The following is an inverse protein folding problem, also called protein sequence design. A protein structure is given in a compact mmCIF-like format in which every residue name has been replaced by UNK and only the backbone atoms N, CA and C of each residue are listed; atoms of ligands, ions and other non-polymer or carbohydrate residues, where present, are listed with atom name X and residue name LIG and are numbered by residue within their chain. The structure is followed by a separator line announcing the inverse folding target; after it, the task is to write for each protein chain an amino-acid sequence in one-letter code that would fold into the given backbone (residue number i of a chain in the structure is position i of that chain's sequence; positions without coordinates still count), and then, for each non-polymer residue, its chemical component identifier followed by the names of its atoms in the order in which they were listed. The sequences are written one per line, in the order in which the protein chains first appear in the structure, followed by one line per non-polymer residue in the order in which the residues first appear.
data_IF_854583414825
#
_entry.id   IF_854583414825
#
_cell.length_a   1.000
_cell.length_b   1.000
_cell.length_c   1.000
_cell.angle_alpha   90.00
_cell.angle_beta   90.00
_cell.angle_gamma   90.00
#
_symmetry.space_group_name_H-M   'P 1'
#
loop_
_entity.id
_entity.type
_entity.pdbx_description
1 polymer ?
#
# COMPACT_ATOMS: atom_id res chain seq x y z
N UNK A 1 8.67 -43.62 33.50
CA UNK A 1 9.38 -43.26 32.41
C UNK A 1 9.90 -42.17 33.28
N UNK A 2 11.08 -41.71 33.38
CA UNK A 2 11.62 -40.40 33.50
C UNK A 2 10.79 -39.08 32.95
N UNK A 3 10.42 -38.14 33.47
CA UNK A 3 10.41 -36.94 33.47
C UNK A 3 10.86 -36.46 31.58
N UNK A 4 12.09 -36.45 31.81
CA UNK A 4 12.33 -35.91 30.57
C UNK A 4 12.27 -37.40 29.12
N UNK A 5 11.80 -38.40 29.43
CA UNK A 5 11.58 -39.22 28.30
C UNK A 5 10.06 -38.71 27.80
N UNK A 6 9.35 -38.56 28.59
CA UNK A 6 7.70 -38.27 28.48
C UNK A 6 8.01 -37.06 27.70
N UNK A 7 8.70 -35.61 28.15
CA UNK A 7 9.00 -34.51 27.20
C UNK A 7 8.99 -34.82 25.85
N UNK A 8 10.17 -35.80 25.56
CA UNK A 8 10.94 -35.75 24.81
C UNK A 8 9.70 -36.96 23.89
N UNK A 9 9.11 -37.66 24.16
CA UNK A 9 8.16 -38.33 23.68
C UNK A 9 6.73 -37.42 22.88
N UNK A 10 6.48 -36.65 23.74
CA UNK A 10 5.61 -35.24 23.25
C UNK A 10 6.07 -34.34 21.93
N UNK A 11 7.30 -33.72 22.57
CA UNK A 11 7.93 -33.18 20.98
C UNK A 11 7.93 -34.19 19.67
N UNK A 12 8.67 -35.52 19.74
CA UNK A 12 8.54 -36.11 18.66
C UNK A 12 6.93 -36.70 18.13
N UNK A 13 6.10 -36.57 18.62
CA UNK A 13 4.39 -36.49 18.99
C UNK A 13 3.93 -35.52 18.14
N UNK A 14 4.53 -34.55 18.62
CA UNK A 14 3.81 -32.70 17.92
C UNK A 14 4.72 -32.72 16.63
N UNK A 15 6.36 -33.34 16.04
CA UNK A 15 6.57 -33.24 14.80
C UNK A 15 5.97 -34.02 14.04
N UNK A 16 5.70 -34.86 14.58
CA UNK A 16 4.73 -35.79 13.17
C UNK A 16 3.41 -35.75 13.26
N UNK A 17 3.11 -34.92 14.07
CA UNK A 17 1.18 -33.88 14.29
C UNK A 17 0.34 -35.61 14.42
N UNK A 18 0.86 -36.41 15.35
CA UNK A 18 0.21 -37.45 15.78
C UNK A 18 -0.93 -36.87 17.02
N UNK A 19 -1.90 -36.65 16.65
CA UNK A 19 -2.80 -36.06 17.55
C UNK A 19 -3.38 -37.15 18.63
N UNK A 20 -3.75 -38.32 18.07
CA UNK A 20 -3.78 -39.44 19.10
C UNK A 20 -3.14 -39.79 20.26
N UNK A 21 -1.56 -40.00 19.67
CA UNK A 21 -0.61 -39.89 20.56
C UNK A 21 -0.48 -38.82 21.80
N UNK A 22 -0.80 -37.50 21.01
CA UNK A 22 -0.44 -36.13 21.93
C UNK A 22 -1.46 -36.34 22.76
N UNK A 23 -3.11 -36.87 22.61
CA UNK A 23 -3.72 -36.33 23.50
C UNK A 23 -3.48 -37.72 25.11
N UNK A 24 -3.39 -38.89 24.10
CA UNK A 24 -2.39 -39.71 25.45
C UNK A 24 -1.60 -39.29 26.46
N UNK A 25 -0.97 -38.73 25.72
CA UNK A 25 0.90 -38.32 26.44
C UNK A 25 0.03 -37.01 27.59
N UNK A 26 -1.04 -36.07 26.92
CA UNK A 26 -1.20 -35.07 27.51
C UNK A 26 -2.42 -35.61 28.94
N UNK A 27 -2.99 -35.92 28.61
CA UNK A 27 -3.76 -37.07 29.81
C UNK A 27 -3.06 -37.45 31.00
N UNK A 28 -1.83 -38.38 30.34
CA UNK A 28 -0.60 -38.80 31.38
C UNK A 28 0.31 -37.89 32.13
N UNK A 29 0.52 -36.96 31.62
CA UNK A 29 1.04 -35.61 31.84
C UNK A 29 0.17 -34.71 33.18
N UNK A 30 -0.83 -34.55 33.16
CA UNK A 30 -2.37 -34.07 33.62
C UNK A 30 -2.37 -34.46 35.10
N UNK A 31 -2.27 -35.83 34.90
CA UNK A 31 -2.52 -36.89 36.07
C UNK A 31 -1.50 -36.82 37.10
N UNK A 32 -0.39 -37.07 36.46
CA UNK A 32 0.88 -37.62 37.07
C UNK A 32 2.10 -36.54 37.67
N UNK A 33 2.00 -35.45 37.10
CA UNK A 33 3.68 -34.60 36.95
C UNK A 33 3.84 -33.41 37.67
N UNK A 34 4.75 -32.99 38.42
CA UNK A 34 4.44 -31.77 39.20
C UNK A 34 4.20 -29.85 38.30
N UNK A 35 3.30 -29.46 39.27
CA UNK A 35 3.23 -28.32 38.16
C UNK A 35 4.19 -27.48 37.37
N UNK A 36 5.45 -27.48 37.52
CA UNK A 36 6.37 -26.36 37.14
C UNK A 36 6.72 -27.49 35.82
N UNK A 37 6.66 -28.55 35.08
CA UNK A 37 6.49 -29.94 34.19
C UNK A 37 4.78 -29.70 33.14
N UNK A 38 3.90 -29.47 33.96
CA UNK A 38 2.54 -29.11 33.34
C UNK A 38 3.04 -28.00 32.50
N UNK A 39 3.21 -26.97 33.50
CA UNK A 39 3.62 -25.50 32.36
C UNK A 39 4.95 -25.51 31.62
N UNK A 40 5.93 -26.04 31.65
CA UNK A 40 6.50 -26.36 30.45
C UNK A 40 5.98 -26.67 29.77
N UNK A 41 5.18 -28.37 29.74
CA UNK A 41 4.43 -28.59 28.62
C UNK A 41 3.28 -27.66 27.92
N UNK A 42 2.71 -26.43 28.28
CA UNK A 42 2.23 -25.39 27.88
C UNK A 42 2.52 -24.49 27.35
N UNK A 43 4.25 -24.29 27.37
CA UNK A 43 4.95 -23.22 26.74
C UNK A 43 5.39 -24.09 25.08
N UNK A 44 5.55 -25.76 25.48
CA UNK A 44 5.72 -26.58 24.19
C UNK A 44 4.74 -26.59 23.50
N UNK A 45 3.24 -26.50 23.97
CA UNK A 45 2.28 -26.42 22.90
C UNK A 45 2.12 -25.01 21.88
N UNK A 46 2.52 -24.16 23.23
CA UNK A 46 2.60 -22.49 22.52
C UNK A 46 3.67 -22.75 21.27
N UNK A 47 4.60 -23.15 21.67
CA UNK A 47 5.96 -23.05 20.56
C UNK A 47 5.56 -23.30 19.30
N UNK A 48 4.92 -25.15 19.57
CA UNK A 48 4.41 -25.50 18.40
C UNK A 48 3.26 -25.41 17.73
N UNK A 49 2.31 -24.17 18.23
CA UNK A 49 1.27 -23.98 17.38
C UNK A 49 -0.01 -25.02 18.02
N UNK A 50 0.11 -25.64 19.04
CA UNK A 50 -0.89 -26.26 19.49
C UNK A 50 -1.67 -25.55 20.48
N UNK A 51 -2.60 -24.58 20.19
CA UNK A 51 -3.14 -23.41 20.71
C UNK A 51 -4.24 -23.99 21.76
N UNK A 52 -4.94 -25.31 21.43
CA UNK A 52 -5.71 -25.99 21.95
C UNK A 52 -5.70 -26.85 23.19
N UNK A 53 -4.56 -27.57 22.82
CA UNK A 53 -3.30 -28.19 23.78
C UNK A 53 -3.41 -27.27 25.17
N UNK A 54 -2.63 -25.94 24.71
CA UNK A 54 -1.77 -25.51 25.12
C UNK A 54 -3.02 -25.00 26.33
N UNK A 55 -4.06 -24.26 25.63
CA UNK A 55 -5.50 -23.89 26.78
C UNK A 55 -5.89 -24.78 27.76
N UNK A 56 -5.81 -25.87 27.21
CA UNK A 56 -6.31 -27.47 28.43
C UNK A 56 -5.68 -27.27 29.38
N UNK A 57 -3.62 -27.48 29.23
CA UNK A 57 -3.20 -27.41 30.53
C UNK A 57 -3.28 -25.78 31.19
N UNK A 58 -3.26 -24.94 30.51
CA UNK A 58 -3.24 -24.08 30.99
C UNK A 58 -4.68 -23.47 32.15
N UNK A 59 -5.05 -24.33 31.59
CA UNK A 59 -6.99 -23.90 32.17
C UNK A 59 -7.19 -25.39 33.72
N UNK A 60 -6.33 -26.32 33.51
CA UNK A 60 -5.96 -27.57 34.47
C UNK A 60 -5.18 -26.92 35.76
N UNK A 61 -3.95 -25.86 35.44
CA UNK A 61 -3.33 -25.72 36.55
C UNK A 61 -3.86 -24.12 36.33
N UNK A 62 -4.64 -23.43 36.12
CA UNK A 62 -5.65 -22.24 36.31
C UNK A 62 -6.72 -22.94 37.91
N UNK A 63 -7.19 -23.87 37.46
CA UNK A 63 -8.07 -24.90 38.47
C UNK A 63 -7.32 -25.29 39.65
N UNK A 64 -5.87 -25.44 39.51
CA UNK A 64 -4.99 -26.09 40.92
C UNK A 64 -5.04 -24.62 41.46
N UNK A 65 -4.34 -23.44 40.80
CA UNK A 65 -3.59 -22.29 41.17
C UNK A 65 -4.85 -21.12 40.71
N UNK A 66 -5.75 -20.66 41.40
CA UNK A 66 -6.57 -19.65 40.90
C UNK A 66 -5.83 -18.50 40.70
N UNK A 67 -5.04 -17.89 42.14
CA UNK A 67 -4.80 -16.74 42.49
C UNK A 67 -3.69 -16.38 41.45
N UNK A 68 -2.96 -17.48 40.72
CA UNK A 68 -2.01 -16.98 39.97
C UNK A 68 -1.87 -16.22 38.53
N UNK A 69 -1.37 -15.26 38.64
CA UNK A 69 -1.84 -14.35 37.93
C UNK A 69 -0.92 -14.59 36.36
N UNK A 70 -0.11 -14.85 36.38
CA UNK A 70 0.67 -15.32 35.37
C UNK A 70 0.10 -16.59 34.51
N UNK A 71 -0.22 -17.55 35.33
CA UNK A 71 -1.42 -18.48 34.20
C UNK A 71 -2.57 -17.85 33.57
N UNK A 72 -2.52 -17.01 34.11
CA UNK A 72 -4.20 -16.01 33.68
C UNK A 72 -3.64 -15.43 32.51
N UNK A 73 -2.48 -14.42 32.33
CA UNK A 73 -2.02 -13.37 31.42
C UNK A 73 -1.46 -14.68 29.98
N UNK A 74 -1.10 -16.07 30.43
CA UNK A 74 -0.46 -16.80 29.27
C UNK A 74 -2.21 -17.86 28.75
N UNK A 75 -3.12 -18.19 29.63
CA UNK A 75 -4.06 -18.08 29.16
C UNK A 75 -5.08 -17.44 28.47
N UNK A 76 -4.60 -16.22 28.60
CA UNK A 76 -5.32 -15.13 27.95
C UNK A 76 -5.11 -14.98 26.57
N UNK A 77 -3.32 -14.99 26.36
CA UNK A 77 -2.81 -15.05 25.26
C UNK A 77 -3.23 -16.28 24.45
N UNK A 78 -3.04 -17.47 25.22
CA UNK A 78 -3.59 -18.39 23.71
C UNK A 78 -5.38 -18.12 23.74
N UNK A 79 -6.14 -18.02 24.25
CA UNK A 79 -7.50 -17.89 23.67
C UNK A 79 -7.56 -16.52 23.03
N UNK A 80 -6.75 -15.46 23.05
CA UNK A 80 -6.43 -14.46 21.71
C UNK A 80 -6.15 -15.04 20.52
N UNK A 81 -5.25 -16.19 20.44
CA UNK A 81 -5.05 -16.20 19.19
C UNK A 81 -5.86 -17.60 18.90
N UNK A 82 -6.90 -18.16 19.55
CA UNK A 82 -7.93 -19.25 19.07
C UNK A 82 -9.03 -18.53 19.14
N UNK A 83 -9.59 -16.86 19.22
CA UNK A 83 -10.48 -16.13 18.79
C UNK A 83 -11.49 -16.43 19.29
N UNK A 84 -11.01 -16.60 21.06
CA UNK A 84 -11.87 -16.88 22.27
C UNK A 84 -11.64 -15.43 23.17
N UNK A 85 -11.92 -14.05 22.28
CA UNK A 85 -11.33 -12.80 22.99
C UNK A 85 -12.14 -12.37 24.18
N UNK A 86 -13.10 -12.71 24.38
CA UNK A 86 -14.30 -12.30 25.68
C UNK A 86 -13.82 -13.08 26.80
N UNK A 87 -13.47 -14.32 26.59
CA UNK A 87 -12.66 -15.43 27.74
C UNK A 87 -11.37 -14.81 28.27
N UNK A 88 -10.68 -14.77 27.04
CA UNK A 88 -9.39 -13.75 27.71
C UNK A 88 -9.59 -12.72 28.40
N UNK A 89 -10.32 -11.89 28.07
CA UNK A 89 -10.83 -9.91 28.47
C UNK A 89 -11.38 -10.34 30.07
N UNK A 90 -11.99 -11.24 30.28
CA UNK A 90 -12.30 -11.77 31.85
C UNK A 90 -11.37 -11.96 32.70
N UNK A 91 -10.22 -13.32 31.63
CA UNK A 91 -9.29 -13.49 32.24
C UNK A 91 -7.97 -12.38 33.13
N UNK A 92 -7.94 -11.44 32.25
CA UNK A 92 -7.28 -10.48 32.05
C UNK A 92 -7.63 -9.79 33.00
N UNK A 93 -9.11 -8.99 33.49
CA UNK A 93 -9.66 -7.99 34.43
C UNK A 93 -9.69 -8.79 35.47
N UNK A 94 -9.47 -10.34 36.08
CA UNK A 94 -9.33 -10.64 37.10
C UNK A 94 -8.13 -10.33 38.01
N UNK A 95 -7.24 -9.92 37.21
CA UNK A 95 -5.34 -10.01 37.95
C UNK A 95 -5.69 -8.52 38.40
N UNK A 96 -5.54 -8.23 39.84
CA UNK A 96 -5.80 -7.48 40.68
C UNK A 96 -4.47 -6.48 40.37
N UNK A 97 -4.34 -4.61 40.87
CA UNK A 97 -4.00 -3.86 40.30
C UNK A 97 -2.70 -4.13 41.28
N UNK A 98 -3.04 -4.50 42.48
CA UNK A 98 -1.70 -5.35 43.70
C UNK A 98 -0.43 -6.16 42.64
N UNK A 99 -0.81 -7.26 41.84
CA UNK A 99 -0.36 -8.16 41.39
C UNK A 99 0.92 -7.41 40.89
N UNK A 100 1.96 -8.35 41.22
CA UNK A 100 3.78 -7.58 40.42
C UNK A 100 3.32 -8.16 38.86
N UNK A 101 2.20 -8.66 38.69
CA UNK A 101 2.02 -9.17 37.11
C UNK A 101 1.00 -8.39 36.36
N UNK A 102 0.40 -7.23 37.06
CA UNK A 102 -0.36 -6.34 36.67
C UNK A 102 0.46 -5.56 35.28
N UNK A 103 1.20 -4.86 35.49
CA UNK A 103 1.92 -4.65 33.96
C UNK A 103 1.57 -5.00 32.83
N UNK A 104 1.98 -6.60 33.05
CA UNK A 104 2.27 -7.35 32.10
C UNK A 104 0.87 -7.58 31.52
N UNK A 105 -0.23 -7.93 32.17
CA UNK A 105 -1.69 -7.78 31.85
C UNK A 105 -2.24 -6.62 31.11
N UNK A 106 -1.59 -5.39 32.22
CA UNK A 106 -1.86 -4.19 31.12
C UNK A 106 -1.31 -4.61 29.87
N UNK A 107 -0.44 -5.08 29.15
CA UNK A 107 0.32 -4.96 28.07
C UNK A 107 -0.72 -5.74 27.28
N UNK A 108 -0.68 -7.19 27.57
CA UNK A 108 -2.19 -7.73 27.16
C UNK A 108 -3.32 -7.66 26.46
N UNK A 109 -3.62 -6.41 27.65
CA UNK A 109 -5.31 -5.76 27.50
C UNK A 109 -5.09 -4.43 26.60
N UNK A 110 -3.93 -3.83 26.32
CA UNK A 110 -3.47 -2.99 25.52
C UNK A 110 -3.50 -3.71 23.59
N UNK A 111 -2.93 -5.06 23.59
CA UNK A 111 -2.90 -6.05 22.23
C UNK A 111 -4.57 -5.86 22.42
N UNK A 112 -5.16 -6.53 23.21
CA UNK A 112 -6.78 -7.07 22.97
C UNK A 112 -7.45 -5.73 22.31
N UNK A 113 -6.78 -4.34 23.21
CA UNK A 113 -8.28 -3.48 22.42
C UNK A 113 -7.44 -3.28 20.97
N UNK A 114 -6.50 -3.05 21.16
CA UNK A 114 -5.44 -2.45 19.50
C UNK A 114 -6.24 -3.85 18.69
N UNK A 115 -6.51 -5.00 18.62
CA UNK A 115 -7.02 -5.67 17.43
C UNK A 115 -8.50 -5.72 17.44
N UNK A 116 -9.27 -4.82 18.20
CA UNK A 116 -10.94 -4.20 18.13
C UNK A 116 -10.61 -3.06 17.94
N UNK A 117 -9.44 -2.33 17.63
CA UNK A 117 -9.54 -0.65 16.84
C UNK A 117 -9.70 -0.07 17.61
N UNK A 118 -9.75 -0.02 19.02
CA UNK A 118 -10.01 0.57 20.13
C UNK A 118 -8.59 1.44 20.71
N UNK A 119 -7.61 1.93 20.16
CA UNK A 119 -6.81 2.66 19.86
C UNK A 119 -6.69 3.41 21.26
N UNK A 120 -7.28 4.29 21.62
CA UNK A 120 -7.33 5.11 22.41
C UNK A 120 -7.37 4.31 24.13
N UNK A 121 -8.40 3.28 24.17
CA UNK A 121 -8.23 2.51 25.11
C UNK A 121 -6.56 1.66 25.31
N UNK A 122 -6.15 0.88 24.22
CA UNK A 122 -4.90 0.47 23.76
C UNK A 122 -3.75 1.46 24.79
N UNK A 123 -3.90 2.31 24.19
CA UNK A 123 -3.19 3.56 25.30
C UNK A 123 -3.22 4.06 26.06
N UNK A 124 -4.19 4.01 26.65
CA UNK A 124 -4.41 4.40 28.37
C UNK A 124 -3.95 3.23 28.77
N UNK A 125 -4.25 1.86 28.33
CA UNK A 125 -3.73 0.51 29.31
C UNK A 125 -2.27 0.72 29.45
N UNK A 126 -1.40 0.87 27.88
CA UNK A 126 0.17 1.50 27.88
C UNK A 126 0.56 2.21 29.08
N UNK A 127 0.12 3.37 29.24
CA UNK A 127 0.21 4.57 29.92
C UNK A 127 0.20 4.30 31.26
N UNK A 128 -0.93 3.75 31.73
CA UNK A 128 -1.05 3.21 32.74
C UNK A 128 -0.16 1.89 33.26
N UNK A 129 0.21 1.05 32.29
CA UNK A 129 1.81 0.27 33.11
C UNK A 129 2.97 1.02 32.86
N UNK A 130 2.86 1.95 32.48
CA UNK A 130 4.29 2.78 32.19
C UNK A 130 4.37 3.49 33.73
N UNK A 131 3.30 3.94 34.19
CA UNK A 131 3.38 5.05 36.12
C UNK A 131 3.74 3.65 36.81
N UNK A 132 3.22 2.86 36.28
CA UNK A 132 4.04 1.51 37.51
C UNK A 132 5.49 1.62 37.18
N UNK A 133 6.21 1.16 35.97
CA UNK A 133 7.59 0.57 35.42
C UNK A 133 7.62 1.80 34.61
N UNK A 134 8.51 2.79 34.51
CA UNK A 134 8.46 3.86 34.06
C UNK A 134 9.91 3.43 32.77
N UNK A 135 10.52 2.78 33.33
CA UNK A 135 11.93 2.64 33.14
C UNK A 135 11.98 1.24 32.23
N UNK A 136 10.50 0.82 31.90
CA UNK A 136 10.76 -0.93 31.24
C UNK A 136 10.82 -0.70 29.93
N UNK A 137 12.03 -1.15 29.07
CA UNK A 137 11.92 -1.08 27.51
C UNK A 137 11.18 -1.71 26.93
N UNK A 138 10.11 -2.71 27.43
CA UNK A 138 9.17 -3.34 26.40
C UNK A 138 8.14 -2.56 26.44
N UNK A 139 7.26 -1.78 27.70
CA UNK A 139 6.58 -0.38 27.58
C UNK A 139 6.51 0.42 27.12
N UNK A 140 8.07 0.86 26.32
CA UNK A 140 8.32 1.79 25.27
C UNK A 140 8.10 1.46 24.11
N UNK A 141 8.66 0.55 23.66
CA UNK A 141 9.03 -0.68 22.47
C UNK A 141 7.05 -0.61 22.35
N UNK A 142 5.98 -1.54 23.01
CA UNK A 142 4.48 -1.39 23.01
C UNK A 142 3.82 0.17 22.49
N UNK A 143 4.56 0.97 23.09
CA UNK A 143 3.70 2.45 22.85
C UNK A 143 4.27 2.66 21.52
N UNK A 144 5.53 2.45 21.32
CA UNK A 144 6.21 2.90 19.99
C UNK A 144 5.16 2.46 18.90
N UNK A 145 5.50 0.94 18.65
CA UNK A 145 4.13 -0.08 17.56
C UNK A 145 2.65 0.78 17.88
N UNK A 146 2.43 0.94 19.09
CA UNK A 146 0.85 1.67 18.97
C UNK A 146 0.89 3.11 18.36
N UNK A 147 1.84 3.83 18.40
CA UNK A 147 1.87 5.31 18.48
C UNK A 147 1.88 5.22 16.48
N UNK A 148 3.03 4.65 16.14
CA UNK A 148 3.52 3.61 14.10
C UNK A 148 1.59 3.68 13.77
N UNK A 149 1.18 2.58 14.37
CA UNK A 149 0.17 2.06 13.74
C UNK A 149 -0.81 2.93 13.70
N UNK A 150 -0.98 4.27 14.87
CA UNK A 150 -1.94 5.01 14.78
C UNK A 150 -1.94 6.29 13.95
N UNK A 151 -0.66 6.49 13.20
CA UNK A 151 0.37 7.47 12.56
C UNK A 151 0.29 8.37 13.19
N UNK A 152 0.91 8.33 14.77
CA UNK A 152 2.15 9.21 15.21
C UNK A 152 3.45 8.94 15.55
N UNK A 153 4.00 8.80 13.76
CA UNK A 153 5.04 8.58 13.51
C UNK A 153 6.07 9.68 14.33
N UNK A 154 6.33 10.42 14.88
CA UNK A 154 7.30 11.58 15.31
C UNK A 154 7.11 11.20 16.67
N UNK A 155 5.85 10.35 17.33
CA UNK A 155 6.12 10.43 18.75
C UNK A 155 6.59 8.92 18.76
N UNK A 156 6.33 7.65 18.20
CA UNK A 156 6.93 6.39 17.94
C UNK A 156 8.31 6.71 17.70
N UNK A 157 9.02 7.59 16.41
CA UNK A 157 10.34 7.57 16.44
C UNK A 157 10.89 8.02 17.51
N UNK A 158 10.75 9.26 17.91
CA UNK A 158 11.48 9.64 19.48
C UNK A 158 11.42 8.31 20.67
N UNK A 159 10.67 7.05 20.93
CA UNK A 159 10.51 6.02 21.50
C UNK A 159 11.89 5.08 21.07
N UNK A 160 11.49 4.79 19.40
CA UNK A 160 12.78 3.91 19.39
C UNK A 160 13.93 4.53 19.01
N UNK A 161 14.21 5.58 18.79
CA UNK A 161 15.75 6.48 19.21
C UNK A 161 16.22 5.95 20.24
N UNK A 162 15.05 6.82 21.29
CA UNK A 162 15.67 6.55 23.25
C UNK A 162 16.04 4.57 23.17
N UNK A 163 14.74 3.85 23.05
CA UNK A 163 15.58 2.53 22.79
C UNK A 163 16.63 1.73 21.99
N UNK A 164 17.31 2.62 20.90
CA UNK A 164 18.55 2.36 19.92
C UNK A 164 19.48 2.78 20.25
N UNK A 165 19.71 3.53 21.35
CA UNK A 165 20.61 4.20 22.48
C UNK A 165 21.21 2.79 23.12
N UNK A 166 20.18 2.18 23.70
CA UNK A 166 20.53 1.24 24.69
C UNK A 166 21.01 -0.26 23.59
N UNK A 167 20.61 -0.31 22.91
CA UNK A 167 20.21 -1.62 21.69
C UNK A 167 20.06 -1.66 20.46
N UNK A 168 20.38 -2.50 19.59
CA UNK A 168 20.12 -2.68 17.83
C UNK A 168 19.15 -3.05 17.60
N UNK A 169 18.72 -3.97 18.29
CA UNK A 169 17.60 -4.93 18.58
C UNK A 169 16.48 -5.31 19.71
N UNK A 170 15.42 -4.85 19.54
CA UNK A 170 14.86 -5.29 20.59
C UNK A 170 13.18 -6.12 19.97
N UNK A 171 12.96 -7.07 20.84
CA UNK A 171 12.03 -8.43 20.63
C UNK A 171 12.24 -9.04 19.32
N UNK A 172 13.51 -9.08 19.31
CA UNK A 172 13.74 -9.84 17.50
C UNK A 172 13.48 -8.51 16.27
N UNK A 173 13.23 -6.82 16.57
CA UNK A 173 12.99 -6.38 15.80
C UNK A 173 14.09 -5.40 15.81
N UNK A 174 15.21 -5.10 14.29
CA UNK A 174 15.48 -4.62 14.32
C UNK A 174 15.05 -2.81 14.51
N UNK A 175 16.23 -2.19 15.09
CA UNK A 175 15.51 -0.80 15.35
C UNK A 175 16.01 0.32 14.60
N UNK A 176 16.74 0.18 14.23
CA UNK A 176 17.37 0.97 12.58
C UNK A 176 16.58 0.85 11.39
N UNK A 177 16.39 -0.58 11.34
CA UNK A 177 15.16 -1.23 10.36
C UNK A 177 13.76 -0.31 10.28
N UNK A 178 13.29 -0.12 11.92
CA UNK A 178 11.72 -0.06 12.51
C UNK A 178 12.10 1.65 12.23
N UNK A 179 12.93 2.47 12.39
CA UNK A 179 12.89 3.91 12.70
C UNK A 179 13.05 4.08 10.99
N UNK A 180 13.79 3.71 10.16
CA UNK A 180 13.67 3.88 8.88
C UNK A 180 11.99 4.28 8.43
N UNK A 181 11.51 2.61 8.24
CA UNK A 181 10.00 1.92 8.08
C UNK A 181 9.09 3.81 8.76
N UNK A 182 9.29 3.96 10.07
CA UNK A 182 8.65 4.98 10.74
C UNK A 182 9.01 6.19 10.16
N UNK A 183 9.98 6.97 9.51
CA UNK A 183 10.65 8.05 9.10
C UNK A 183 9.62 7.75 7.61
N UNK A 184 9.46 6.86 6.83
CA UNK A 184 9.44 6.73 5.61
C UNK A 184 7.88 7.14 5.25
N UNK A 185 7.16 5.93 6.57
CA UNK A 185 5.62 6.32 6.73
C UNK A 185 5.03 7.45 7.14
N UNK A 186 5.69 8.36 7.82
CA UNK A 186 5.71 10.03 8.41
C UNK A 186 6.46 10.67 7.03
N UNK A 187 6.65 10.35 5.86
CA UNK A 187 6.85 11.11 4.91
C UNK A 187 8.42 11.88 5.28
N UNK A 188 9.29 11.42 5.94
CA UNK A 188 10.70 11.94 6.04
C UNK A 188 11.50 11.48 5.08
N UNK A 189 11.66 11.50 4.26
CA UNK A 189 12.19 10.41 3.52
C UNK A 189 13.75 10.52 3.42
N UNK A 190 14.28 11.65 3.57
CA UNK A 190 15.95 12.13 3.67
C UNK A 190 16.05 11.00 4.91
N UNK A 191 15.68 11.34 6.27
CA UNK A 191 15.39 10.70 7.14
C UNK A 191 15.48 8.81 7.17
N UNK A 192 14.27 9.16 6.76
CA UNK A 192 14.42 7.73 6.48
C UNK A 192 15.44 6.65 5.58
N UNK A 193 15.79 7.28 4.65
CA UNK A 193 16.78 7.08 4.18
C UNK A 193 17.99 6.62 4.96
N UNK A 194 18.52 7.82 5.36
CA UNK A 194 19.75 7.60 6.19
C UNK A 194 19.57 6.28 7.46
N UNK A 195 19.04 5.83 8.02
CA UNK A 195 18.60 4.82 8.77
C UNK A 195 18.30 3.53 7.85
N UNK A 196 17.81 3.73 6.35
CA UNK A 196 17.97 2.66 5.55
C UNK A 196 19.35 2.20 5.40
N UNK A 197 20.07 3.33 5.46
CA UNK A 197 21.57 2.78 4.65
C UNK A 197 22.38 2.64 5.42
N UNK A 198 22.02 3.07 6.96
CA UNK A 198 23.11 2.22 8.17
C UNK A 198 21.74 1.10 8.45
N UNK A 199 21.12 0.40 8.16
CA UNK A 199 20.36 -1.00 8.21
C UNK A 199 21.32 -1.33 7.56
N UNK A 200 21.14 -1.55 6.07
CA UNK A 200 22.34 -1.84 5.14
C UNK A 200 23.56 -2.45 5.42
N UNK A 201 24.43 -1.73 6.15
CA UNK A 201 25.46 -2.14 6.98
C UNK A 201 25.29 -3.17 7.79
N UNK A 202 24.37 -3.32 8.67
CA UNK A 202 24.49 -4.61 9.32
C UNK A 202 23.98 -5.79 8.43
N UNK A 203 22.82 -5.83 7.74
CA UNK A 203 22.41 -7.09 7.37
C UNK A 203 21.44 -6.18 5.68
N UNK A 204 21.96 -7.25 4.27
CA UNK A 204 21.20 -6.73 3.00
C UNK A 204 20.18 -7.76 2.87
N UNK A 205 19.08 -7.19 2.74
CA UNK A 205 17.64 -7.60 3.10
C UNK A 205 16.68 -6.50 2.00
N UNK A 206 16.09 -7.22 0.99
CA UNK A 206 15.05 -6.48 -0.18
C UNK A 206 14.14 -5.70 -0.02
N UNK A 207 13.72 -5.97 0.99
CA UNK A 207 12.62 -4.68 1.64
C UNK A 207 13.43 -3.69 2.24
N UNK A 208 14.80 -3.65 2.90
CA UNK A 208 15.84 -2.39 3.44
C UNK A 208 15.87 -1.94 1.80
N UNK A 209 16.74 -2.49 1.30
CA UNK A 209 16.92 -2.00 -0.09
C UNK A 209 15.98 -1.20 -0.79
N UNK A 210 14.62 -2.06 -1.50
CA UNK A 210 13.21 -1.16 -1.78
C UNK A 210 13.09 -0.10 -1.08
N UNK A 211 13.08 0.04 0.71
CA UNK A 211 12.88 1.05 1.20
C UNK A 211 13.57 2.11 1.01
N UNK A 212 15.52 2.12 0.98
CA UNK A 212 15.99 3.34 1.03
C UNK A 212 16.02 3.52 -0.56
N UNK A 213 15.23 2.64 -1.67
CA UNK A 213 15.04 3.09 -2.91
C UNK A 213 14.40 4.08 -2.90
N UNK A 214 13.24 3.78 -2.41
CA UNK A 214 11.69 4.44 -2.52
C UNK A 214 12.03 5.95 -1.49
N UNK A 215 12.87 5.90 -0.61
CA UNK A 215 13.09 6.91 0.03
C UNK A 215 13.77 8.06 -0.83
N UNK A 216 15.26 7.48 -1.46
CA UNK A 216 15.97 7.84 -2.11
C UNK A 216 15.31 8.64 -3.30
N UNK A 217 14.20 8.27 -3.72
CA UNK A 217 13.32 8.33 -5.36
C UNK A 217 12.33 9.92 -4.45
N UNK A 218 11.67 9.38 -3.65
CA UNK A 218 10.88 10.83 -2.97
C UNK A 218 11.61 11.47 -2.27
N UNK A 219 12.99 11.41 -2.06
CA UNK A 219 13.58 13.05 -1.62
C UNK A 219 14.76 13.15 -3.30
N UNK A 220 14.28 12.49 -4.58
CA UNK A 220 14.67 13.47 -5.50
C UNK A 220 16.36 12.75 -5.66
N UNK A 221 16.76 11.67 -5.06
CA UNK A 221 17.84 11.49 -4.73
C UNK A 221 18.27 9.96 -6.07
N UNK A 222 17.66 9.73 -7.28
CA UNK A 222 17.24 9.29 -8.19
C UNK A 222 18.78 7.95 -9.11
N UNK A 223 19.91 8.58 -8.59
CA UNK A 223 21.06 7.88 -8.86
C UNK A 223 21.13 7.05 -7.39
N UNK A 224 21.08 7.29 -6.06
CA UNK A 224 20.90 6.60 -5.01
C UNK A 224 19.82 5.52 -5.65
N UNK A 225 18.37 5.56 -5.24
CA UNK A 225 17.44 4.85 -5.78
C UNK A 225 17.98 3.89 -7.37
N UNK A 226 18.47 4.30 -8.17
CA UNK A 226 18.74 3.24 -9.02
C UNK A 226 19.69 2.07 -8.74
N UNK A 227 20.98 2.99 -7.90
CA UNK A 227 22.15 1.97 -7.28
C UNK A 227 21.06 0.76 -6.20
N UNK A 228 20.48 1.30 -5.41
CA UNK A 228 19.60 0.07 -4.61
C UNK A 228 19.00 -0.65 -5.26
N UNK A 229 18.02 -0.20 -6.42
CA UNK A 229 16.92 -1.22 -7.18
C UNK A 229 17.78 -2.03 -8.15
N UNK A 230 19.32 -1.62 -8.47
CA UNK A 230 19.74 -2.67 -9.81
C UNK A 230 20.40 -3.88 -8.54
N UNK A 231 21.05 -3.42 -7.43
CA UNK A 231 21.15 -3.97 -6.32
C UNK A 231 20.09 -5.43 -6.06
N UNK A 232 18.70 -4.83 -5.54
CA UNK A 232 17.74 -5.17 -4.79
C UNK A 232 17.24 -6.55 -6.35
N UNK A 233 17.20 -5.62 -7.56
CA UNK A 233 16.82 -6.76 -8.75
C UNK A 233 17.74 -7.66 -8.89
N UNK A 234 19.16 -7.61 -8.44
CA UNK A 234 20.33 -8.69 -8.46
C UNK A 234 19.99 -10.25 -7.65
N UNK A 235 19.43 -9.04 -6.29
CA UNK A 235 19.54 -10.51 -4.68
C UNK A 235 18.25 -10.54 -5.07
N UNK A 236 17.06 -10.12 -5.72
CA UNK A 236 15.89 -10.70 -5.80
C UNK A 236 15.45 -10.39 -6.94
N UNK A 237 15.21 -11.05 -8.40
CA UNK A 237 14.54 -10.83 -9.55
C UNK A 237 13.04 -10.60 -9.54
N UNK A 238 12.87 -11.23 -8.48
CA UNK A 238 10.94 -11.75 -8.63
C UNK A 238 10.30 -10.58 -7.20
N UNK A 239 11.33 -9.23 -7.30
CA UNK A 239 10.66 -8.31 -6.52
C UNK A 239 10.12 -7.40 -7.42
N UNK A 240 8.53 -7.34 -7.72
CA UNK A 240 8.02 -6.97 -8.96
C UNK A 240 8.01 -5.27 -8.99
N UNK A 241 7.74 -4.85 -7.61
CA UNK A 241 7.76 -3.43 -7.10
C UNK A 241 8.63 -2.77 -7.54
N UNK A 242 10.02 -3.32 -7.94
CA UNK A 242 11.40 -2.71 -8.17
C UNK A 242 11.65 -2.31 -9.40
N UNK A 243 11.14 -2.75 -10.36
CA UNK A 243 11.11 -2.96 -11.76
C UNK A 243 10.24 -1.17 -11.70
N UNK A 244 9.06 -1.13 -11.62
CA UNK A 244 8.35 0.65 -12.02
C UNK A 244 9.29 1.69 -11.35
N UNK A 245 9.45 1.41 -9.99
CA UNK A 245 10.47 2.32 -9.66
C UNK A 245 11.82 2.54 -10.18
N UNK A 246 12.12 1.77 -10.85
CA UNK A 246 13.92 1.77 -11.33
C UNK A 246 13.95 2.69 -12.70
N UNK A 247 12.59 2.25 -13.29
CA UNK A 247 12.33 2.33 -14.48
C UNK A 247 11.86 3.97 -14.66
N UNK A 248 10.76 4.53 -13.62
CA UNK A 248 10.53 5.75 -13.24
C UNK A 248 12.31 6.36 -12.65
N UNK A 249 13.13 6.02 -11.91
CA UNK A 249 14.17 6.16 -11.50
C UNK A 249 14.83 7.11 -12.48
N UNK A 250 15.40 6.30 -13.82
CA UNK A 250 15.97 6.29 -14.70
C UNK A 250 15.06 7.76 -15.52
N UNK A 251 13.69 7.36 -15.82
CA UNK A 251 13.17 8.13 -16.72
C UNK A 251 13.37 9.94 -16.06
N UNK A 252 13.34 10.09 -14.48
CA UNK A 252 13.81 11.22 -13.61
C UNK A 252 15.01 11.75 -14.09
N UNK A 253 16.18 10.80 -14.39
CA UNK A 253 17.56 11.17 -14.71
C UNK A 253 17.72 11.31 -16.24
N UNK A 254 16.41 11.94 -17.00
CA UNK A 254 16.45 11.49 -18.50
C UNK A 254 16.87 9.87 -19.45
N UNK A 255 17.37 9.14 -18.70
CA UNK A 255 17.84 7.77 -19.35
C UNK A 255 16.42 6.89 -19.82
N UNK A 256 15.80 8.05 -20.96
CA UNK A 256 14.53 6.90 -21.01
C UNK A 256 15.06 5.68 -22.17
N UNK A 257 16.12 5.26 -22.27
CA UNK A 257 16.42 4.07 -22.81
C UNK A 257 16.77 2.82 -21.67
N UNK A 258 17.02 3.11 -20.44
CA UNK A 258 17.52 2.47 -19.58
C UNK A 258 16.45 2.16 -18.98
N UNK A 259 15.38 3.18 -18.75
CA UNK A 259 14.21 3.38 -18.06
C UNK A 259 13.21 2.61 -19.02
N UNK A 260 12.74 2.11 -20.12
CA UNK A 260 12.27 1.40 -21.67
C UNK A 260 13.02 -0.10 -20.75
N UNK A 261 14.13 -0.61 -21.07
CA UNK A 261 14.87 -1.86 -20.79
C UNK A 261 14.35 -2.07 -19.58
N UNK A 262 13.79 -1.52 -18.41
CA UNK A 262 13.78 -2.07 -16.94
C UNK A 262 12.50 -2.21 -16.88
N UNK A 263 11.56 -1.30 -17.62
CA UNK A 263 10.25 -1.77 -17.56
C UNK A 263 9.46 -2.79 -18.47
N UNK A 264 10.37 -3.07 -19.73
CA UNK A 264 10.39 -4.64 -20.43
C UNK A 264 10.69 -5.62 -19.76
N UNK A 265 12.13 -5.51 -18.73
CA UNK A 265 11.90 -6.79 -17.58
C UNK A 265 10.72 -7.05 -16.64
N UNK A 266 10.33 -6.20 -16.16
CA UNK A 266 9.32 -5.81 -15.37
C UNK A 266 7.86 -6.52 -16.28
N UNK A 267 7.87 -6.19 -17.58
CA UNK A 267 6.52 -6.58 -17.54
C UNK A 267 6.78 -8.53 -18.18
N UNK A 268 8.16 -8.95 -18.17
CA UNK A 268 8.89 -10.53 -18.44
C UNK A 268 8.09 -11.16 -16.84
N UNK A 269 8.00 -10.58 -15.77
CA UNK A 269 7.82 -10.59 -14.39
C UNK A 269 6.73 -10.94 -14.06
N UNK A 270 5.95 -9.77 -14.32
CA UNK A 270 4.46 -9.51 -14.04
C UNK A 270 3.64 -9.08 -15.44
N UNK A 271 3.31 -9.98 -16.10
CA UNK A 271 2.18 -9.70 -17.67
C UNK A 271 0.83 -9.17 -17.28
N UNK A 272 0.13 -8.95 -16.12
CA UNK A 272 -0.73 -8.92 -15.55
C UNK A 272 -0.75 -7.16 -15.12
N UNK A 273 0.47 -6.53 -14.75
CA UNK A 273 0.56 -5.51 -14.02
C UNK A 273 0.05 -4.28 -15.40
N UNK A 274 -0.78 -3.45 -15.28
CA UNK A 274 -1.68 -2.87 -15.86
C UNK A 274 -0.80 -1.34 -15.96
N UNK A 275 -0.17 -1.23 -14.85
CA UNK A 275 0.67 -0.11 -14.68
C UNK A 275 2.16 -0.19 -15.23
N UNK A 276 2.77 -1.11 -15.28
CA UNK A 276 3.64 -1.81 -16.20
C UNK A 276 3.33 -1.23 -17.45
N UNK A 277 2.56 -1.92 -18.34
CA UNK A 277 2.04 -1.65 -19.81
C UNK A 277 1.75 -0.27 -19.76
N UNK A 278 0.87 0.59 -18.93
CA UNK A 278 1.01 2.14 -19.17
C UNK A 278 2.40 2.66 -19.36
N UNK A 279 3.62 2.73 -18.62
CA UNK A 279 4.41 3.11 -17.88
C UNK A 279 5.45 2.18 -19.12
N UNK A 280 5.25 1.07 -20.41
CA UNK A 280 6.06 0.75 -21.13
C UNK A 280 5.75 1.48 -22.46
N UNK A 281 4.60 2.09 -22.59
CA UNK A 281 3.98 2.78 -23.34
C UNK A 281 4.32 4.02 -23.66
N UNK A 282 4.34 4.95 -22.43
CA UNK A 282 4.97 6.37 -22.19
C UNK A 282 6.30 6.34 -22.65
N UNK A 283 7.25 5.28 -22.00
CA UNK A 283 8.62 4.91 -22.20
C UNK A 283 8.93 4.51 -23.59
N UNK A 284 8.33 4.06 -24.70
CA UNK A 284 8.29 3.79 -25.88
C UNK A 284 7.64 5.27 -26.62
N UNK A 285 6.55 5.49 -26.32
CA UNK A 285 7.03 7.18 -27.14
C UNK A 285 7.96 8.38 -27.19
N UNK A 286 8.79 8.05 -25.59
CA UNK A 286 9.57 8.94 -25.35
C UNK A 286 10.80 8.28 -26.22
N UNK A 287 11.35 7.23 -26.52
CA UNK A 287 11.81 6.21 -27.67
C UNK A 287 12.07 6.42 -28.92
N UNK A 288 10.56 7.10 -29.19
CA UNK A 288 9.80 7.00 -30.67
C UNK A 288 9.70 6.49 -31.12
N UNK A 289 9.00 5.17 -30.51
CA UNK A 289 8.52 3.92 -30.95
C UNK A 289 7.26 3.98 -30.77
N UNK A 290 6.18 4.14 -31.88
CA UNK A 290 5.13 5.04 -31.40
C UNK A 290 4.07 3.47 -31.97
N UNK A 291 4.87 2.53 -32.33
CA UNK A 291 3.73 1.21 -32.54
C UNK A 291 3.64 0.36 -31.48
N UNK A 292 4.69 0.68 -30.86
CA UNK A 292 5.32 -0.50 -29.49
C UNK A 292 4.36 0.10 -28.58
N UNK A 293 4.29 1.10 -28.01
CA UNK A 293 3.45 2.50 -27.38
C UNK A 293 2.01 2.24 -27.71
N UNK A 294 1.01 2.05 -28.82
CA UNK A 294 -0.19 1.85 -28.98
C UNK A 294 -0.21 0.50 -28.54
N UNK A 295 0.70 -0.57 -28.94
CA UNK A 295 0.51 -1.93 -27.92
C UNK A 295 0.58 -2.13 -26.89
N UNK A 296 1.64 -1.44 -26.13
CA UNK A 296 1.44 -1.30 -24.62
C UNK A 296 0.59 -0.79 -23.79
N UNK A 297 -0.17 0.39 -24.39
CA UNK A 297 -1.50 0.62 -23.93
C UNK A 297 -2.68 0.07 -24.33
N UNK A 298 -2.43 -0.88 -25.47
CA UNK A 298 -3.53 -1.81 -25.75
C UNK A 298 -4.14 -2.75 -25.04
N UNK A 299 -2.57 -2.78 -24.43
CA UNK A 299 -2.62 -4.16 -23.33
C UNK A 299 -3.14 -3.84 -21.53
N UNK A 300 -2.76 -2.50 -21.61
CA UNK A 300 -3.24 -1.74 -20.28
C UNK A 300 -4.97 -1.93 -20.61
N UNK A 301 -5.11 -1.33 -21.09
CA UNK A 301 -6.68 -1.07 -21.34
C UNK A 301 -7.58 -2.29 -21.48
N UNK A 302 -6.88 -3.51 -22.25
CA UNK A 302 -7.33 -4.83 -21.82
C UNK A 302 -7.95 -5.64 -20.46
N UNK A 303 -6.44 -4.86 -19.79
CA UNK A 303 -6.33 -5.28 -18.19
C UNK A 303 -7.16 -4.68 -17.59
N UNK A 304 -7.28 -3.20 -17.48
CA UNK A 304 -8.42 -2.40 -17.11
C UNK A 304 -8.96 -1.49 -18.14
N UNK A 305 -9.68 -2.14 -18.28
CA UNK A 305 -11.44 -1.02 -18.88
C UNK A 305 -11.15 0.62 -18.62
N UNK A 306 -11.04 0.47 -17.22
CA UNK A 306 -11.56 2.02 -16.39
C UNK A 306 -10.30 2.60 -16.09
N UNK A 307 -8.87 2.23 -16.52
CA UNK A 307 -7.55 2.57 -16.63
C UNK A 307 -7.92 4.32 -16.98
N UNK A 308 -8.40 4.77 -16.67
CA UNK A 308 -8.20 6.12 -17.34
C UNK A 308 -7.03 6.57 -17.98
N UNK A 309 -5.70 7.01 -17.57
CA UNK A 309 -4.52 7.15 -17.86
C UNK A 309 -4.61 6.49 -19.16
N UNK A 310 -4.22 5.33 -19.35
CA UNK A 310 -4.22 4.50 -20.33
C UNK A 310 -5.20 4.47 -21.75
N UNK A 311 -6.46 5.03 -21.29
CA UNK A 311 -7.62 5.19 -22.34
C UNK A 311 -6.89 6.54 -22.91
N UNK A 312 -6.51 7.65 -22.14
CA UNK A 312 -6.43 8.77 -22.40
C UNK A 312 -5.06 8.79 -23.70
N UNK A 313 -4.20 8.32 -22.99
CA UNK A 313 -3.03 8.02 -23.48
C UNK A 313 -2.92 7.20 -24.84
N UNK A 314 -4.10 6.22 -25.14
CA UNK A 314 -4.11 5.57 -26.39
C UNK A 314 -5.10 6.34 -27.47
N UNK A 315 -6.07 6.89 -26.79
CA UNK A 315 -6.92 7.89 -27.61
C UNK A 315 -6.07 9.01 -28.12
N UNK A 316 -5.05 9.72 -27.32
CA UNK A 316 -4.36 11.15 -27.76
C UNK A 316 -3.31 10.29 -28.85
N UNK A 317 -3.19 9.27 -29.04
CA UNK A 317 -1.64 8.64 -29.83
C UNK A 317 -3.00 8.07 -31.27
N UNK A 318 -4.27 7.90 -31.54
CA UNK A 318 -4.70 7.20 -32.23
C UNK A 318 -5.71 8.64 -32.99
N UNK A 319 -5.57 9.90 -32.22
CA UNK A 319 -5.99 11.22 -32.62
C UNK A 319 -4.95 11.87 -33.29
N UNK A 320 -3.94 11.59 -32.45
CA UNK A 320 -2.48 12.51 -33.75
C UNK A 320 -2.13 11.89 -34.60
N UNK A 321 -2.52 10.53 -34.94
CA UNK A 321 -2.28 9.72 -36.14
C UNK A 321 -3.41 9.71 -37.10
N UNK A 322 -4.25 10.59 -36.61
CA UNK A 322 -5.46 10.82 -37.64
C UNK A 322 -6.44 9.56 -37.78
N UNK A 323 -6.32 8.31 -36.79
CA UNK A 323 -7.02 7.53 -37.16
C UNK A 323 -8.18 7.60 -35.97
N UNK A 324 -9.34 8.37 -36.72
CA UNK A 324 -10.41 9.02 -36.40
C UNK A 324 -11.46 7.78 -36.14
N UNK A 325 -11.53 6.87 -36.76
CA UNK A 325 -12.36 5.37 -37.11
C UNK A 325 -12.60 4.47 -35.80
N UNK A 326 -10.61 4.97 -35.45
CA UNK A 326 -10.36 3.90 -34.34
C UNK A 326 -10.21 4.55 -32.91
N UNK A 327 -10.34 6.02 -33.07
CA UNK A 327 -10.65 6.81 -31.41
C UNK A 327 -12.12 6.16 -31.22
N UNK A 328 -13.17 6.58 -32.33
CA UNK A 328 -14.71 6.20 -32.03
C UNK A 328 -15.07 4.83 -31.49
N UNK A 329 -14.22 3.73 -32.27
CA UNK A 329 -14.67 2.69 -31.62
C UNK A 329 -13.99 2.15 -30.40
N UNK A 330 -13.39 2.98 -29.87
CA UNK A 330 -12.33 2.83 -28.65
C UNK A 330 -13.40 3.33 -27.68
N UNK A 331 -14.13 4.79 -28.17
CA UNK A 331 -15.03 5.43 -27.69
C UNK A 331 -16.15 4.69 -26.72
N UNK A 332 -16.76 4.22 -28.17
CA UNK A 332 -18.30 3.63 -28.16
C UNK A 332 -18.47 2.45 -27.59
N UNK A 333 -16.98 1.62 -27.78
CA UNK A 333 -16.62 0.25 -26.88
C UNK A 333 -16.61 0.70 -25.24
N UNK A 334 -16.10 2.03 -24.76
CA UNK A 334 -15.95 2.22 -23.70
C UNK A 334 -17.86 3.17 -22.98
N UNK A 335 -18.16 3.33 -23.62
CA UNK A 335 -19.55 3.60 -23.57
C UNK A 335 -20.66 2.94 -23.52
N UNK A 336 -20.82 1.46 -24.49
CA UNK A 336 -21.24 0.56 -24.21
C UNK A 336 -21.20 -0.37 -23.01
N UNK A 337 -20.26 0.04 -21.86
CA UNK A 337 -19.45 -0.31 -20.51
C UNK A 337 -20.19 0.36 -19.54
N UNK A 338 -20.81 1.80 -19.75
CA UNK A 338 -21.31 2.45 -18.87
C UNK A 338 -20.43 3.31 -18.58
N UNK A 339 -18.57 3.55 -18.94
CA UNK A 339 -18.04 4.19 -18.80
C UNK A 339 -18.43 5.38 -19.42
N UNK A 340 -18.88 6.62 -18.38
CA UNK A 340 -19.13 8.02 -19.32
C UNK A 340 -18.74 9.03 -18.50
N UNK A 341 -16.68 9.64 -19.45
CA UNK A 341 -15.55 10.09 -19.25
C UNK A 341 -15.45 11.33 -19.78
N UNK A 342 -16.07 12.85 -19.43
CA UNK A 342 -16.39 13.84 -20.01
C UNK A 342 -14.77 14.12 -20.48
N UNK A 343 -13.97 14.17 -20.40
CA UNK A 343 -12.63 13.89 -20.69
C UNK A 343 -12.48 13.70 -21.74
N UNK A 344 -13.25 12.26 -22.50
CA UNK A 344 -13.09 11.72 -23.82
C UNK A 344 -13.79 12.61 -24.99
N UNK A 345 -14.89 13.15 -24.36
CA UNK A 345 -15.61 14.10 -25.69
C UNK A 345 -15.06 14.69 -26.86
N UNK A 346 -13.68 15.52 -26.46
CA UNK A 346 -13.06 16.28 -27.28
C UNK A 346 -12.91 15.60 -28.26
N UNK A 347 -11.95 14.42 -27.89
CA UNK A 347 -11.53 13.44 -28.99
C UNK A 347 -12.35 12.78 -29.57
N UNK A 348 -13.91 12.40 -29.35
CA UNK A 348 -14.88 12.17 -30.08
C UNK A 348 -15.40 13.30 -30.73
N UNK A 349 -15.74 14.21 -30.38
CA UNK A 349 -16.35 15.32 -31.25
C UNK A 349 -15.56 15.52 -32.59
N UNK A 350 -13.80 15.85 -31.89
CA UNK A 350 -13.14 15.78 -33.11
C UNK A 350 -13.57 14.90 -34.32
N UNK A 351 -13.12 13.47 -33.89
CA UNK A 351 -12.88 12.13 -34.92
C UNK A 351 -14.27 12.21 -35.04
N UNK A 352 -15.49 12.48 -34.47
CA UNK A 352 -16.91 12.47 -35.55
C UNK A 352 -17.05 13.35 -36.73
N UNK A 353 -16.09 14.92 -36.15
CA UNK A 353 -16.18 15.82 -36.98
C UNK A 353 -14.73 15.70 -38.36
N UNK A 354 -14.21 15.14 -38.00
CA UNK A 354 -13.21 14.67 -39.35
C UNK A 354 -13.87 13.40 -40.05
N UNK A 355 -14.55 12.51 -39.62
CA UNK A 355 -15.06 11.74 -40.16
C UNK A 355 -16.94 12.04 -41.20
N UNK A 356 -16.71 13.40 -41.09
CA UNK A 356 -18.55 14.11 -41.44
C UNK A 356 -19.39 13.59 -40.66
N UNK A 357 -19.40 13.10 -39.84
CA UNK A 357 -20.82 12.84 -38.90
C UNK A 357 -20.99 14.28 -38.24
N UNK A 358 -21.21 15.25 -38.44
CA UNK A 358 -21.69 16.71 -37.59
C UNK A 358 -22.57 16.95 -36.90
N UNK A 359 -23.32 15.96 -36.70
CA UNK A 359 -24.66 15.85 -35.97
C UNK A 359 -24.07 15.40 -34.35
N UNK A 360 -23.37 14.52 -34.50
CA UNK A 360 -22.41 13.28 -33.11
C UNK A 360 -21.39 14.63 -32.78
N UNK A 361 -20.58 15.33 -33.98
CA UNK A 361 -19.58 16.22 -33.44
C UNK A 361 -20.25 16.97 -32.66
N UNK A 362 -21.48 17.48 -33.28
CA UNK A 362 -21.88 18.83 -32.34
C UNK A 362 -22.39 18.57 -31.06
N UNK A 363 -23.12 17.10 -31.01
CA UNK A 363 -23.51 16.69 -29.79
C UNK A 363 -22.34 16.48 -28.79
N UNK A 364 -21.05 16.14 -28.84
CA UNK A 364 -20.19 16.08 -28.31
C UNK A 364 -19.61 16.95 -28.31
N UNK A 365 -19.40 17.99 -28.56
CA UNK A 365 -18.40 19.43 -28.53
C UNK A 365 -19.62 20.13 -27.63
N UNK A 366 -20.85 19.89 -27.91
CA UNK A 366 -21.79 20.67 -26.67
C UNK A 366 -21.70 20.04 -25.52
N UNK A 367 -21.60 18.89 -24.89
CA UNK A 367 -21.01 18.59 -23.73
C UNK A 367 -19.84 18.74 -23.46
N UNK A 368 -19.33 18.89 -24.06
CA UNK A 368 -17.68 19.10 -23.54
C UNK A 368 -17.56 20.07 -23.19
N UNK A 369 -18.07 20.97 -23.95
CA UNK A 369 -17.83 22.37 -23.73
C UNK A 369 -18.04 22.48 -21.89
N UNK A 370 -19.16 22.22 -21.35
CA UNK A 370 -19.50 22.21 -19.99
C UNK A 370 -17.91 22.16 -19.00
N UNK A 371 -17.30 20.97 -19.31
CA UNK A 371 -16.10 21.25 -18.60
C UNK A 371 -15.02 21.92 -19.35
N UNK A 372 -14.92 22.16 -20.19
CA UNK A 372 -13.54 22.48 -20.81
C UNK A 372 -13.76 23.56 -21.06
N UNK A 373 -15.20 24.80 -20.75
CA UNK A 373 -15.11 25.96 -21.28
C UNK A 373 -13.97 26.55 -20.56
N UNK A 374 -13.48 26.26 -19.97
CA UNK A 374 -11.71 27.11 -19.63
C UNK A 374 -10.57 26.47 -20.16
N UNK A 375 -10.31 25.60 -21.36
CA UNK A 375 -9.53 25.43 -22.24
C UNK A 375 -9.58 26.29 -23.17
N UNK A 376 -8.46 26.69 -23.82
CA UNK A 376 -8.55 27.55 -25.01
C UNK A 376 -8.58 26.96 -26.09
N UNK A 377 -7.86 25.83 -26.01
CA UNK A 377 -7.60 25.00 -27.35
C UNK A 377 -8.49 24.26 -27.47
N UNK A 378 -9.87 23.74 -26.89
CA UNK A 378 -10.74 22.97 -26.85
C UNK A 378 -12.06 23.92 -27.14
N UNK A 379 -11.39 25.35 -26.73
CA UNK A 379 -12.69 26.43 -27.89
C UNK A 379 -12.41 26.98 -29.01
N UNK A 380 -11.30 27.29 -29.23
CA UNK A 380 -10.72 27.34 -30.62
C UNK A 380 -11.28 26.59 -31.30
N UNK A 381 -11.18 25.28 -31.46
CA UNK A 381 -11.71 24.18 -32.22
C UNK A 381 -13.35 23.82 -32.18
N UNK A 382 -13.84 24.39 -31.09
CA UNK A 382 -15.78 24.19 -31.20
C UNK A 382 -15.94 25.27 -31.76
N UNK A 383 -15.67 26.67 -32.23
CA UNK A 383 -15.74 28.00 -32.43
C UNK A 383 -15.53 27.40 -33.93
N UNK A 384 -14.36 27.38 -34.28
CA UNK A 384 -14.21 26.69 -35.80
C UNK A 384 -15.04 25.69 -36.37
N UNK A 385 -15.89 24.46 -35.43
CA UNK A 385 -17.10 23.94 -35.71
C UNK A 385 -17.92 24.79 -36.05
N UNK A 386 -18.32 25.22 -35.01
CA UNK A 386 -19.87 25.98 -34.84
C UNK A 386 -19.83 27.16 -36.19
N UNK A 387 -18.95 27.78 -36.45
CA UNK A 387 -18.96 28.23 -37.65
C UNK A 387 -19.60 27.73 -38.93
N UNK A 388 -18.37 26.61 -39.29
CA UNK A 388 -18.20 25.69 -40.10
C UNK A 388 -19.93 25.40 -40.26
N UNK A 389 -20.74 24.96 -39.12
CA UNK A 389 -22.27 24.19 -39.32
C UNK A 389 -22.86 25.60 -39.21
N UNK A 390 -22.79 27.12 -39.74
CA UNK A 390 -23.20 28.22 -39.27
C UNK A 390 -24.01 28.33 -38.22
N UNK A 391 -23.58 27.74 -36.74
CA UNK A 391 -24.48 27.82 -35.50
C UNK A 391 -23.77 29.45 -34.40
N UNK A 392 -24.00 30.51 -35.54
CA UNK A 392 -23.71 31.55 -35.51
C UNK A 392 -23.60 31.84 -33.89
N UNK A 393 -25.20 31.93 -33.64
CA UNK A 393 -25.14 32.20 -31.89
C UNK A 393 -24.21 31.80 -30.78
N UNK A 394 -24.30 30.34 -30.93
CA UNK A 394 -23.39 29.68 -29.89
C UNK A 394 -21.87 29.89 -30.38
N UNK A 395 -21.38 30.17 -31.67
CA UNK A 395 -20.19 30.67 -31.76
C UNK A 395 -19.68 31.89 -30.96
N UNK A 396 -20.97 33.01 -31.08
CA UNK A 396 -20.48 33.88 -30.83
C UNK A 396 -20.64 34.13 -28.88
N UNK A 397 -21.32 32.93 -28.20
CA UNK A 397 -21.06 32.81 -27.21
C UNK A 397 -19.95 31.90 -26.45
N UNK A 398 -19.03 31.07 -27.86
CA UNK A 398 -17.58 30.50 -26.83
C UNK A 398 -16.82 31.53 -27.52
N UNK A 399 -17.16 32.20 -28.30
CA UNK A 399 -15.66 33.17 -28.85
C UNK A 399 -15.89 34.41 -27.54
N UNK A 400 -16.71 34.87 -27.19
CA UNK A 400 -17.13 35.72 -25.89
C UNK A 400 -16.12 35.26 -24.81
N UNK A 401 -16.19 33.66 -24.71
CA UNK A 401 -15.79 32.91 -23.63
C UNK A 401 -13.98 32.90 -23.64
N UNK A 402 -13.48 32.31 -24.95
CA UNK A 402 -12.27 32.31 -25.61
C UNK A 402 -11.93 33.73 -25.62
N UNK A 403 -12.35 34.52 -26.07
CA UNK A 403 -11.65 36.22 -25.40
C UNK A 403 -11.12 36.91 -24.17
N UNK A 404 -11.95 35.92 -23.28
CA UNK A 404 -12.10 36.20 -21.60
C UNK A 404 -10.76 35.57 -21.14
N UNK A 405 -10.28 34.36 -21.50
CA UNK A 405 -9.09 33.17 -21.49
C UNK A 405 -8.21 34.28 -22.15
N UNK A 406 -7.95 34.22 -23.60
CA UNK A 406 -6.95 34.81 -24.21
C UNK A 406 -7.42 36.52 -24.55
N UNK A 407 -7.05 37.36 -23.77
CA UNK A 407 -7.40 38.66 -24.12
C UNK A 407 -6.47 39.46 -25.69
N UNK A 408 -4.97 38.81 -25.05
CA UNK A 408 -4.64 39.32 -26.21
C UNK A 408 -4.76 38.85 -27.70
N UNK A 409 -5.16 38.09 -27.85
CA UNK A 409 -5.74 37.40 -29.33
C UNK A 409 -6.52 38.39 -30.23
N UNK A 410 -6.10 39.30 -31.01
CA UNK A 410 -7.03 40.17 -32.10
C UNK A 410 -7.90 39.45 -32.75
N UNK A 411 -7.39 38.30 -32.94
CA UNK A 411 -8.09 37.56 -34.02
C UNK A 411 -9.22 36.74 -33.49
N UNK A 412 -9.22 36.64 -32.39
CA UNK A 412 -10.99 36.14 -31.78
C UNK A 412 -11.75 37.49 -32.20
N UNK A 413 -11.39 38.60 -31.34
CA UNK A 413 -12.42 40.33 -31.42
C UNK A 413 -12.59 40.41 -32.77
N UNK A 414 -11.65 40.44 -33.80
CA UNK A 414 -12.21 40.83 -35.25
C UNK A 414 -13.22 39.68 -35.41
N UNK A 415 -13.13 38.47 -35.36
CA UNK A 415 -14.53 37.52 -35.93
C UNK A 415 -16.03 37.12 -35.08
N UNK A 416 -15.37 37.95 -33.62
CA UNK A 416 -16.79 38.56 -33.27
C UNK A 416 -17.19 39.82 -33.98
N UNK A 417 -16.45 40.54 -33.96
CA UNK A 417 -17.10 41.70 -34.72
C UNK A 417 -17.49 41.43 -35.98
N UNK A 418 -16.77 40.81 -36.87
CA UNK A 418 -17.22 40.11 -38.18
C UNK A 418 -18.94 39.41 -38.16
N UNK A 419 -19.29 38.65 -37.26
CA UNK A 419 -20.46 37.78 -36.67
C UNK A 419 -21.57 38.64 -36.26
N UNK A 420 -20.99 40.10 -35.66
CA UNK A 420 -21.99 40.99 -35.13
C UNK A 420 -22.58 41.92 -36.22
N UNK A 421 -22.23 41.98 -37.66
CA UNK A 421 -22.20 43.07 -38.94
C UNK A 421 -22.76 42.14 -39.98
N UNK A 422 -22.81 40.76 -39.90
CA UNK A 422 -23.99 39.39 -40.80
C UNK A 422 -24.70 39.80 -40.17
#
# INVERSE_FOLDING_TARGET
MTVNNAMTEMMQALEQGDLALIDQLLESFLMKELPEEIYALAEVFMQYGYMKEADRVLEHLQFLFPDEAQLKIDRANVLMELGNEDDALDLLLEIEETSPEYPQALVVLADYYQMQGLYEVAEKRINEALSILPDEPLLHFAKAELLFETGRFLEAARLYEELSEQQGEFAGVNLLERLAEVYRAGAAYETALDYYLAALEDEVKPDILFGAAYSAFQSQKYEMAIKQLEELKELDPDYFSAYLLLAESYAMTEDNKKAYSAILEGLKRDEYDKTLYLFAGKMALKNGLPAEAEQYLREAVALDPEYMEAVLALISILAQQERFEDVIELFETLQQNDFEWSALYPFAAEAYENLELYDRAYEFYSLAYNDFKEDAAFLEKYVYFLLEEGKRSEAKEVLGQLIAIQPGETEWQEKLESLEFE
#
